data_IF_603050474567
#
_entry.id   IF_603050474567
#
_cell.length_a   1.000
_cell.length_b   1.000
_cell.length_c   1.000
_cell.angle_alpha   90.00
_cell.angle_beta   90.00
_cell.angle_gamma   90.00
#
_symmetry.space_group_name_H-M   'P 1'
#
loop_
_entity.id
_entity.type
_entity.pdbx_description
1 polymer ?
#
# COMPACT_ATOMS: atom_id res chain seq x y z
N UNK A 1 6.10 -9.20 -4.57
CA UNK A 1 5.59 -7.67 -3.66
C UNK A 1 5.00 -6.98 -3.06
N UNK A 2 4.58 -7.08 -1.57
CA UNK A 2 3.55 -7.42 -0.42
C UNK A 2 3.27 -5.28 -0.44
N UNK A 3 2.01 -5.51 -0.74
CA UNK A 3 1.64 -3.98 -0.75
C UNK A 3 0.87 -3.28 -0.01
N UNK A 4 1.12 -2.82 1.14
CA UNK A 4 0.19 -2.14 2.16
C UNK A 4 -0.88 -1.06 1.75
N UNK A 5 -2.64 -1.79 1.54
CA UNK A 5 -3.58 -1.06 0.78
C UNK A 5 -4.70 -0.56 1.97
N UNK A 6 -5.72 0.27 1.59
CA UNK A 6 -6.76 0.20 2.11
C UNK A 6 -8.02 -0.87 1.01
N UNK A 7 -9.03 -0.80 1.83
CA UNK A 7 -10.13 -1.86 0.97
C UNK A 7 -11.31 -1.13 1.11
N UNK A 8 -11.58 -0.05 1.68
CA UNK A 8 -12.67 0.57 1.82
C UNK A 8 -12.77 2.01 1.64
N UNK A 9 -12.28 1.90 0.45
CA UNK A 9 -12.26 3.89 -0.17
C UNK A 9 -11.79 3.79 -1.67
N UNK A 10 -13.02 4.31 -1.78
CA UNK A 10 -13.44 4.20 -3.34
C UNK A 10 -12.17 4.85 -4.33
N UNK A 11 -12.05 4.82 -4.99
CA UNK A 11 -11.13 5.74 -6.58
C UNK A 11 -9.58 5.45 -5.92
N UNK A 12 -9.11 4.84 -4.55
CA UNK A 12 -7.82 4.67 -3.54
C UNK A 12 -7.34 3.74 -3.88
N UNK A 13 -7.77 2.84 -3.15
CA UNK A 13 -7.71 1.49 -2.26
C UNK A 13 -9.03 0.90 -2.15
N UNK A 14 -9.61 0.25 -2.75
CA UNK A 14 -11.31 -0.42 -2.91
C UNK A 14 -11.14 -1.85 -3.07
N UNK A 15 -11.53 -2.95 -2.18
CA UNK A 15 -12.16 -3.92 -2.71
C UNK A 15 -13.54 -4.39 -2.41
N UNK A 16 -13.90 -4.95 -3.97
CA UNK A 16 -15.18 -5.17 -4.20
C UNK A 16 -16.12 -6.67 -3.29
N UNK A 17 -16.77 -6.33 -2.72
CA UNK A 17 -17.10 -7.90 -1.82
C UNK A 17 -17.54 -8.63 -2.42
N UNK A 18 -18.44 -8.73 -3.60
CA UNK A 18 -18.77 -9.46 -4.75
C UNK A 18 -18.17 -10.11 -5.93
N UNK A 19 -17.33 -9.14 -6.27
CA UNK A 19 -16.17 -9.67 -6.99
C UNK A 19 -15.04 -10.11 -6.70
N UNK A 20 -14.54 -9.88 -6.02
CA UNK A 20 -13.10 -9.59 -5.78
C UNK A 20 -12.19 -8.60 -5.81
N UNK A 21 -12.23 -8.16 -6.54
CA UNK A 21 -11.69 -7.53 -7.74
C UNK A 21 -11.08 -5.93 -6.64
N UNK A 22 -10.00 -6.07 -6.45
CA UNK A 22 -9.45 -4.66 -6.35
C UNK A 22 -8.92 -3.12 -7.58
N UNK A 23 -9.32 -2.10 -6.87
CA UNK A 23 -9.53 -0.98 -8.24
C UNK A 23 -9.24 0.74 -7.36
N UNK A 24 -8.94 1.21 -7.63
CA UNK A 24 -8.61 2.67 -7.37
C UNK A 24 -6.78 2.92 -8.03
N UNK A 25 -6.64 4.37 -7.10
CA UNK A 25 -5.24 4.96 -7.23
C UNK A 25 -3.99 3.99 -6.59
N UNK A 26 -4.24 3.70 -5.22
CA UNK A 26 -3.67 2.89 -4.54
C UNK A 26 -2.95 1.56 -5.41
N UNK A 27 -3.90 1.09 -5.93
CA UNK A 27 -3.70 -0.36 -6.08
C UNK A 27 -3.11 -0.15 -7.74
N UNK A 28 -3.16 1.07 -8.35
CA UNK A 28 -2.16 1.36 -9.86
C UNK A 28 -0.80 1.77 -9.45
N UNK A 29 -0.63 2.46 -8.63
CA UNK A 29 0.50 2.46 -7.47
C UNK A 29 1.21 1.44 -7.48
N UNK A 30 0.74 0.42 -6.32
CA UNK A 30 1.48 -0.96 -6.36
C UNK A 30 1.88 -1.79 -7.20
N UNK A 31 1.03 -1.86 -8.43
CA UNK A 31 1.30 -2.33 -9.74
C UNK A 31 2.01 -1.63 -9.98
N UNK A 32 2.30 0.13 -10.27
CA UNK A 32 3.57 0.81 -11.06
C UNK A 32 4.95 0.64 -10.20
N UNK A 33 4.89 -0.01 -8.88
CA UNK A 33 6.48 0.01 -8.06
C UNK A 33 6.45 -1.51 -8.69
N UNK A 34 5.38 -2.39 -8.80
CA UNK A 34 6.17 -3.89 -9.15
C UNK A 34 6.28 -3.55 -10.24
N UNK A 35 6.10 -3.41 -11.60
CA UNK A 35 6.45 -3.37 -12.87
C UNK A 35 7.74 -2.47 -13.04
N UNK A 36 7.67 -1.60 -11.99
CA UNK A 36 9.01 -0.43 -12.44
C UNK A 36 10.31 -1.19 -11.55
N UNK A 37 10.40 -2.36 -10.65
CA UNK A 37 11.27 -3.13 -10.07
C UNK A 37 11.25 -4.24 -10.64
N UNK A 38 11.02 -4.70 -11.81
CA UNK A 38 10.75 -5.82 -12.92
C UNK A 38 10.13 -7.03 -12.17
N UNK A 39 8.88 -6.85 -11.49
CA UNK A 39 7.76 -7.59 -11.52
C UNK A 39 6.45 -7.54 -12.05
N UNK A 40 5.87 -8.91 -12.25
CA UNK A 40 4.75 -9.33 -13.04
C UNK A 40 3.17 -8.16 -12.17
N UNK A 41 2.91 -6.90 -12.53
CA UNK A 41 2.39 -6.08 -11.86
C UNK A 41 1.16 -6.79 -11.44
N UNK A 42 0.44 -7.93 -12.09
CA UNK A 42 -0.85 -8.97 -12.54
C UNK A 42 -1.06 -9.71 -11.49
N UNK A 43 0.04 -10.38 -11.30
CA UNK A 43 0.26 -11.65 -10.53
C UNK A 43 1.29 -11.95 -9.28
N UNK A 44 2.51 -10.80 -9.31
CA UNK A 44 3.46 -10.41 -8.64
C UNK A 44 3.16 -9.69 -7.37
N UNK A 45 2.20 -8.94 -7.06
CA UNK A 45 1.61 -8.12 -6.38
C UNK A 45 0.62 -8.70 -4.87
N UNK A 46 1.02 -8.83 -3.86
CA UNK A 46 0.41 -9.59 -2.95
C UNK A 46 -0.33 -7.92 -2.24
N UNK A 47 -1.52 -7.93 -2.05
CA UNK A 47 -2.17 -6.95 -1.46
C UNK A 47 -2.96 -7.00 0.24
N UNK A 48 -2.15 -6.56 1.49
CA UNK A 48 -2.04 -6.53 2.33
C UNK A 48 -2.84 -5.30 3.36
N UNK A 49 -4.07 -5.61 3.79
CA UNK A 49 -4.82 -4.51 4.63
C UNK A 49 -4.21 -4.31 5.57
N UNK A 50 -3.96 -3.13 5.27
CA UNK A 50 -3.60 -1.65 6.49
C UNK A 50 -4.59 -0.74 6.74
N UNK A 51 -4.84 -0.95 8.20
CA UNK A 51 -5.89 -0.40 8.85
C UNK A 51 -4.56 1.03 9.52
N UNK A 52 -5.86 1.85 9.95
CA UNK A 52 -5.28 3.20 10.36
C UNK A 52 -3.97 3.27 11.69
N UNK A 53 -4.51 1.84 12.51
CA UNK A 53 -3.45 1.94 13.43
C UNK A 53 -2.55 1.34 13.30
N UNK A 54 -2.51 0.12 12.66
CA UNK A 54 -1.18 -0.79 12.77
C UNK A 54 -0.16 -0.75 11.34
N UNK A 55 -0.47 0.18 10.08
CA UNK A 55 -0.04 0.39 8.78
C UNK A 55 1.35 1.31 8.92
N UNK A 56 2.06 1.72 9.80
CA UNK A 56 3.51 1.80 10.04
C UNK A 56 4.25 0.45 10.77
N UNK A 57 3.40 -0.17 11.48
CA UNK A 57 4.00 -0.97 12.43
C UNK A 57 4.18 -2.15 11.56
N UNK A 58 3.37 -2.54 10.32
CA UNK A 58 3.15 -3.43 9.37
C UNK A 58 4.46 -3.45 8.52
N UNK A 59 4.67 -1.78 7.78
CA UNK A 59 5.89 -1.71 7.52
C UNK A 59 7.10 -1.74 7.72
N UNK A 60 7.39 -0.91 9.70
CA UNK A 60 8.69 -1.13 9.93
C UNK A 60 9.21 -2.77 10.47
N UNK A 61 7.79 -4.14 10.45
CA UNK A 61 8.05 -5.52 10.77
C UNK A 61 8.33 -6.02 9.52
N UNK A 62 8.35 -5.39 8.20
CA UNK A 62 8.30 -6.01 7.42
C UNK A 62 7.02 -7.24 6.52
N UNK A 63 5.99 -6.80 7.52
CA UNK A 63 4.84 -7.52 6.77
C UNK A 63 4.14 -6.96 5.48
N UNK A 64 4.72 -5.82 5.38
CA UNK A 64 4.63 -5.16 4.07
C UNK A 64 5.78 -4.59 3.16
N UNK A 65 6.14 -4.47 2.20
CA UNK A 65 7.40 -4.13 1.62
C UNK A 65 7.12 -2.63 0.95
N UNK A 66 6.25 -2.18 0.96
CA UNK A 66 5.78 -0.97 0.61
C UNK A 66 4.29 -0.63 1.65
N UNK A 67 4.17 0.89 2.01
CA UNK A 67 2.68 1.82 1.81
C UNK A 67 2.48 2.35 0.86
N UNK A 68 1.20 1.82 0.00
CA UNK A 68 0.71 2.90 -0.81
C UNK A 68 -0.70 2.58 -0.05
N UNK A 69 -1.54 3.99 0.41
CA UNK A 69 -2.15 3.93 1.14
C UNK A 69 -2.95 5.68 1.11
N UNK A 70 -3.80 6.27 1.34
CA UNK A 70 -4.02 7.72 1.93
C UNK A 70 -3.50 7.98 3.26
N UNK A 71 -2.45 8.73 3.03
CA UNK A 71 -1.28 8.11 4.30
C UNK A 71 -0.56 9.65 4.03
N UNK A 72 -1.14 10.57 5.01
CA UNK A 72 -0.28 11.79 4.88
C UNK A 72 1.25 11.73 4.85
N UNK A 73 2.11 12.64 4.28
CA UNK A 73 3.14 12.40 5.03
C UNK A 73 3.72 13.84 6.01
N UNK A 74 3.80 13.84 7.04
CA UNK A 74 4.02 14.37 8.25
C UNK A 74 5.65 14.28 9.20
N UNK A 75 5.96 15.63 8.99
CA UNK A 75 7.66 15.75 10.26
C UNK A 75 7.66 14.50 11.08
N UNK A 76 6.41 14.43 11.66
CA UNK A 76 6.32 13.68 13.21
C UNK A 76 6.25 11.83 12.14
N UNK A 77 5.53 11.43 11.18
CA UNK A 77 5.87 10.04 10.73
C UNK A 77 6.99 9.69 10.65
N UNK A 78 8.13 11.25 9.49
CA UNK A 78 9.18 11.17 8.91
C UNK A 78 10.49 10.86 10.06
N UNK A 79 10.09 12.22 10.91
CA UNK A 79 11.46 12.08 11.70
C UNK A 79 11.42 10.65 12.77
N UNK A 80 10.16 10.55 13.03
CA UNK A 80 9.82 9.79 14.26
C UNK A 80 9.47 8.13 14.49
N UNK A 81 8.96 7.86 13.12
CA UNK A 81 8.91 6.37 12.49
C UNK A 81 10.12 5.62 11.89
N UNK A 82 10.14 4.33 11.63
CA UNK A 82 11.05 3.58 11.07
C UNK A 82 9.89 4.23 9.49
N UNK A 83 10.14 4.52 9.09
CA UNK A 83 9.22 5.00 7.26
C UNK A 83 10.11 6.43 6.72
N UNK A 84 10.51 5.74 5.80
CA UNK A 84 10.90 7.10 4.90
C UNK A 84 9.78 7.34 3.77
N UNK A 85 9.36 8.70 3.51
CA UNK A 85 7.96 8.95 2.41
C UNK A 85 9.19 8.99 0.83
N UNK A 86 8.33 8.47 -0.17
CA UNK A 86 9.28 8.74 -2.00
C UNK A 86 8.53 9.77 -1.90
N UNK A 87 9.19 10.84 -2.22
CA UNK A 87 9.39 12.42 -2.47
C UNK A 87 9.10 13.00 -4.05
#
# INVERSE_FOLDING_TARGET
MKCGVKESQYGMGYLDAATGVRSGLDISYCRAVAAAIGLDPDTDVEYIPASGSDRFEKLASGVIDVLIRTTTWTTSRDASLNADFAG
#
